data_IF_513020555140
#
_entry.id   IF_513020555140
#
_cell.length_a   1.000
_cell.length_b   1.000
_cell.length_c   1.000
_cell.angle_alpha   90.00
_cell.angle_beta   90.00
_cell.angle_gamma   90.00
#
_symmetry.space_group_name_H-M   'P 1'
#
loop_
_entity.id
_entity.type
_entity.pdbx_description
1 polymer ?
#
# COMPACT_ATOMS: atom_id res chain seq x y z
N UNK A 1 -19.99 -13.76 -13.91
CA UNK A 1 -20.12 -12.25 -13.21
C UNK A 1 -20.31 -12.97 -11.77
N UNK A 2 -21.26 -14.21 -11.24
CA UNK A 2 -21.34 -15.10 -10.00
C UNK A 2 -19.44 -15.00 -9.31
N UNK A 3 -19.18 -15.52 -9.78
CA UNK A 3 -17.65 -16.15 -9.48
C UNK A 3 -16.64 -15.11 -9.25
N UNK A 4 -16.72 -13.95 -10.13
CA UNK A 4 -16.02 -12.90 -9.72
C UNK A 4 -16.50 -12.22 -8.29
N UNK A 5 -17.81 -12.06 -8.44
CA UNK A 5 -18.11 -11.37 -7.31
C UNK A 5 -18.03 -12.29 -6.09
N UNK A 6 -18.30 -13.57 -5.55
CA UNK A 6 -17.90 -14.63 -5.24
C UNK A 6 -16.59 -14.73 -3.92
N UNK A 7 -15.64 -14.66 -5.28
CA UNK A 7 -13.97 -14.37 -5.22
C UNK A 7 -13.88 -13.05 -4.44
N UNK A 8 -14.35 -11.79 -4.75
CA UNK A 8 -14.13 -10.69 -4.34
C UNK A 8 -14.53 -10.11 -3.06
N UNK A 9 -16.03 -11.02 -2.67
CA UNK A 9 -16.76 -10.95 -1.54
C UNK A 9 -15.99 -11.69 -0.43
N UNK A 10 -15.05 -12.98 -1.18
CA UNK A 10 -14.00 -14.06 -0.36
C UNK A 10 -13.05 -13.38 0.33
N UNK A 11 -12.40 -12.65 -1.01
CA UNK A 11 -11.43 -11.52 -0.35
C UNK A 11 -11.11 -10.75 0.38
N UNK A 12 -12.59 -10.03 0.23
CA UNK A 12 -12.54 -8.81 1.63
C UNK A 12 -12.83 -9.62 2.78
N UNK A 13 -13.55 -10.44 2.80
CA UNK A 13 -13.55 -11.33 4.12
C UNK A 13 -12.14 -11.76 4.90
N UNK A 14 -11.62 -12.71 3.74
CA UNK A 14 -10.19 -12.89 4.08
C UNK A 14 -9.15 -11.44 4.89
N UNK A 15 -9.34 -10.30 4.03
CA UNK A 15 -8.20 -9.86 4.66
C UNK A 15 -9.16 -8.90 5.74
N UNK A 16 -9.91 -8.97 6.09
CA UNK A 16 -10.17 -8.64 7.20
C UNK A 16 -10.31 -9.05 8.35
N UNK A 17 -10.00 -10.52 8.21
CA UNK A 17 -9.20 -11.54 9.35
C UNK A 17 -7.98 -10.62 10.15
N UNK A 18 -7.73 -10.17 11.47
CA UNK A 18 -6.68 -9.80 12.25
C UNK A 18 -6.97 -8.51 11.88
N UNK A 19 -8.07 -7.36 10.94
CA UNK A 19 -8.17 -6.74 11.19
C UNK A 19 -7.94 -5.34 12.20
N UNK A 20 -8.62 -5.61 13.41
CA UNK A 20 -8.10 -5.45 14.61
C UNK A 20 -6.45 -5.49 15.39
N UNK A 21 -5.70 -5.95 14.31
CA UNK A 21 -4.15 -5.65 14.56
C UNK A 21 -3.79 -3.50 14.88
N UNK A 22 -2.78 -3.49 15.44
CA UNK A 22 -2.72 -1.96 15.65
C UNK A 22 -2.06 -1.65 14.51
N UNK A 23 -2.08 -0.07 14.44
CA UNK A 23 -1.66 0.38 13.32
C UNK A 23 0.14 0.12 13.08
N UNK A 24 0.49 -0.46 12.14
CA UNK A 24 2.12 0.17 11.19
C UNK A 24 2.74 1.42 11.44
N UNK A 25 3.86 1.41 11.65
CA UNK A 25 4.42 2.63 11.75
C UNK A 25 3.72 3.68 10.27
N UNK A 26 4.01 3.58 9.25
CA UNK A 26 3.37 4.34 8.17
C UNK A 26 1.91 4.63 8.51
N UNK A 27 1.09 3.30 8.80
CA UNK A 27 0.00 3.49 8.93
C UNK A 27 -0.83 4.38 10.07
N UNK A 28 0.19 4.61 10.98
CA UNK A 28 -0.39 5.49 12.36
C UNK A 28 0.52 6.55 12.08
N UNK A 29 1.23 6.75 11.03
CA UNK A 29 1.70 8.26 10.30
C UNK A 29 0.47 8.73 9.51
N UNK A 30 -0.53 8.01 8.71
CA UNK A 30 -1.22 8.37 8.11
C UNK A 30 -2.78 9.05 9.05
N UNK A 31 -2.86 7.97 10.15
CA UNK A 31 -3.86 8.21 10.71
C UNK A 31 -3.80 9.88 11.47
N UNK A 32 -2.27 10.37 12.33
CA UNK A 32 -2.02 10.89 13.06
C UNK A 32 -2.19 12.51 12.18
N UNK A 33 -1.36 12.32 11.08
CA UNK A 33 -1.35 13.26 10.30
C UNK A 33 -2.39 13.75 9.13
N UNK A 34 -3.03 13.04 8.43
CA UNK A 34 -3.97 13.00 7.96
C UNK A 34 -5.48 13.11 8.24
N UNK A 35 -5.42 11.87 8.89
CA UNK A 35 -6.90 11.58 9.42
C UNK A 35 -7.85 12.14 10.72
N UNK A 36 -7.01 11.99 11.88
CA UNK A 36 -7.53 12.30 12.75
C UNK A 36 -6.63 13.96 13.38
N UNK A 37 -7.16 14.64 12.15
CA UNK A 37 -6.89 16.35 12.21
C UNK A 37 -8.19 16.85 12.09
N UNK A 38 -7.73 18.03 13.01
CA UNK A 38 -9.18 18.73 12.69
C UNK A 38 -10.28 19.79 11.34
N UNK A 39 -9.26 19.61 10.36
CA UNK A 39 -9.75 19.56 9.19
C UNK A 39 -9.24 18.75 7.87
N UNK A 40 -10.33 18.88 6.83
CA UNK A 40 -10.47 17.79 5.59
C UNK A 40 -9.49 18.19 4.96
N UNK A 41 -8.86 19.70 4.90
CA UNK A 41 -7.83 19.97 4.45
C UNK A 41 -6.35 19.96 4.21
N UNK A 42 -6.46 19.29 5.75
CA UNK A 42 -5.11 18.18 6.34
C UNK A 42 -4.64 16.75 5.57
N UNK A 43 -5.53 16.29 4.72
CA UNK A 43 -5.47 15.16 3.60
C UNK A 43 -4.47 15.95 2.53
N UNK A 44 -4.54 17.33 2.32
CA UNK A 44 -3.66 17.98 1.41
C UNK A 44 -2.47 18.47 1.71
N UNK A 45 -2.19 18.60 3.39
CA UNK A 45 -0.76 19.16 3.79
C UNK A 45 -0.04 18.61 4.20
N UNK A 46 1.30 18.86 3.92
CA UNK A 46 2.71 17.86 3.34
C UNK A 46 3.25 18.63 4.94
N UNK A 47 2.49 18.53 6.44
CA UNK A 47 2.94 18.86 7.54
C UNK A 47 3.21 17.65 8.74
N UNK A 48 4.10 17.38 9.77
CA UNK A 48 4.16 16.78 10.30
C UNK A 48 3.45 17.16 12.06
N UNK A 49 2.75 16.32 12.22
CA UNK A 49 2.05 16.69 13.84
C UNK A 49 2.88 16.44 14.90
N UNK A 50 4.17 15.93 14.72
CA UNK A 50 5.63 15.00 15.29
C UNK A 50 6.57 15.87 15.13
N UNK A 51 7.07 16.86 16.14
CA UNK A 51 7.86 17.90 15.51
C UNK A 51 9.17 17.35 15.01
N UNK A 52 9.52 15.87 15.93
CA UNK A 52 10.53 15.56 15.86
C UNK A 52 10.74 14.66 13.92
N UNK A 53 9.69 14.56 13.60
CA UNK A 53 9.88 13.50 12.21
C UNK A 53 9.65 14.68 11.16
N UNK A 54 10.81 14.87 10.49
CA UNK A 54 10.96 15.40 9.27
C UNK A 54 9.93 15.28 8.10
N UNK A 55 9.37 16.71 7.53
CA UNK A 55 8.23 16.37 6.67
C UNK A 55 8.06 15.90 5.60
N UNK A 56 9.33 15.60 4.62
CA UNK A 56 9.65 14.58 3.98
C UNK A 56 9.31 13.35 4.20
N UNK A 57 9.38 12.87 5.60
CA UNK A 57 9.36 11.39 5.84
C UNK A 57 7.33 11.09 5.76
N UNK A 58 6.53 12.27 6.09
CA UNK A 58 5.60 12.02 6.50
C UNK A 58 4.89 12.40 5.04
N UNK A 59 5.51 12.70 4.22
CA UNK A 59 5.20 13.04 2.84
C UNK A 59 4.45 12.03 1.69
N UNK A 60 5.49 11.46 2.28
CA UNK A 60 5.75 9.74 1.74
C UNK A 60 4.51 8.90 1.90
N UNK A 61 4.67 9.10 3.20
CA UNK A 61 2.87 8.16 3.93
C UNK A 61 1.33 9.17 3.53
N UNK A 62 1.48 10.15 2.52
CA UNK A 62 0.37 10.71 2.08
C UNK A 62 -0.81 9.73 1.00
N UNK A 63 -1.92 9.27 1.42
CA UNK A 63 -2.19 8.77 0.21
C UNK A 63 -3.59 9.14 0.06
N UNK A 64 -3.82 10.57 -0.54
CA UNK A 64 -4.56 11.75 -0.62
C UNK A 64 -6.39 11.21 -0.54
N UNK A 65 -6.60 10.29 -1.42
CA UNK A 65 -7.95 9.41 -1.26
C UNK A 65 -8.69 9.27 -0.67
N UNK A 66 -7.24 8.22 -0.18
CA UNK A 66 -7.91 7.26 1.26
C UNK A 66 -7.86 8.25 3.00
N UNK A 67 -6.59 8.63 2.81
CA UNK A 67 -6.99 9.70 3.92
C UNK A 67 -8.20 10.76 3.73
N UNK A 68 -8.93 11.46 2.65
CA UNK A 68 -10.01 12.41 2.27
C UNK A 68 -11.02 11.50 2.66
N UNK A 69 -11.46 9.89 2.00
CA UNK A 69 -12.07 9.00 3.06
C UNK A 69 -12.34 8.70 4.09
N UNK A 70 -11.27 8.38 4.59
CA UNK A 70 -10.90 7.91 6.45
C UNK A 70 -11.13 9.07 7.22
N UNK A 71 -10.55 10.57 6.44
CA UNK A 71 -11.13 11.88 7.22
C UNK A 71 -12.65 12.00 7.35
N UNK A 72 -13.61 11.81 6.56
CA UNK A 72 -14.88 11.90 6.08
C UNK A 72 -15.24 11.21 8.04
N UNK A 73 -14.84 9.33 7.43
CA UNK A 73 -15.32 8.40 9.01
C UNK A 73 -14.75 8.78 10.35
N UNK A 74 -13.66 9.08 10.41
CA UNK A 74 -13.17 10.02 11.63
C UNK A 74 -13.63 11.02 11.75
N UNK A 75 -14.37 12.02 11.04
CA UNK A 75 -15.21 13.65 11.40
C UNK A 75 -16.59 12.60 11.83
N UNK A 76 -17.65 11.61 11.30
CA UNK A 76 -18.30 11.07 11.72
C UNK A 76 -18.41 10.43 12.94
N UNK A 77 -17.58 9.82 12.64
CA UNK A 77 -17.44 8.98 13.88
C UNK A 77 -16.69 8.83 15.22
N UNK A 78 -15.97 9.88 14.97
CA UNK A 78 -14.23 10.02 16.05
C UNK A 78 -14.06 8.68 16.57
N UNK A 79 -14.12 7.70 15.94
CA UNK A 79 -13.38 6.28 15.98
C UNK A 79 -11.75 6.09 15.75
N UNK A 80 -11.20 5.71 16.74
CA UNK A 80 -9.90 5.13 16.33
C UNK A 80 -9.38 3.94 16.37
N UNK A 81 -10.75 3.11 15.93
CA UNK A 81 -11.05 1.65 15.57
C UNK A 81 -10.06 1.35 14.44
N UNK A 82 -8.85 0.20 14.50
CA UNK A 82 -7.83 -0.04 13.00
C UNK A 82 -9.20 -0.31 12.00
N UNK A 83 -10.03 -1.66 12.86
CA UNK A 83 -10.64 -2.36 11.55
C UNK A 83 -11.65 -1.35 10.94
N UNK A 84 -12.22 -0.09 11.17
CA UNK A 84 -12.99 0.65 10.78
C UNK A 84 -12.32 1.67 9.53
N UNK A 85 -10.95 1.55 9.80
CA UNK A 85 -10.16 2.43 8.33
C UNK A 85 -9.65 1.27 7.25
N UNK A 86 -9.67 -0.07 7.82
CA UNK A 86 -8.95 -1.29 6.89
C UNK A 86 -10.30 -1.43 6.29
N UNK A 87 -11.26 -1.29 6.04
CA UNK A 87 -12.58 -1.97 5.21
C UNK A 87 -12.48 -1.27 4.07
N UNK A 88 -12.20 -0.07 3.81
CA UNK A 88 -11.88 0.62 2.86
C UNK A 88 -11.20 0.13 1.95
N UNK A 89 -9.75 -0.03 2.10
CA UNK A 89 -8.36 -0.92 1.39
C UNK A 89 -8.98 -2.58 1.20
N UNK A 90 -9.54 -2.89 2.01
CA UNK A 90 -9.91 -4.54 2.14
C UNK A 90 -11.28 -4.81 1.03
N UNK A 91 -11.88 -3.29 0.61
CA UNK A 91 -13.18 -3.64 -0.15
C UNK A 91 -12.37 -3.27 -1.44
N UNK A 92 -12.08 -2.58 -1.51
CA UNK A 92 -10.79 -2.00 -2.81
C UNK A 92 -9.61 -3.31 -3.57
N UNK A 93 -9.38 -4.18 -2.51
CA UNK A 93 -8.96 -5.26 -2.83
C UNK A 93 -10.22 -6.58 -3.09
N UNK A 94 -10.77 -6.39 -2.35
CA UNK A 94 -11.84 -7.28 -2.88
C UNK A 94 -12.66 -7.16 -4.35
N UNK A 95 -12.74 -5.74 -4.62
CA UNK A 95 -13.75 -5.18 -5.81
C UNK A 95 -12.01 -5.30 -6.93
N UNK A 96 -11.29 -5.46 -6.64
CA UNK A 96 -10.00 -5.46 -7.88
C UNK A 96 -9.69 -6.88 -8.45
N UNK A 97 -9.84 -8.14 -7.10
CA UNK A 97 -9.86 -9.16 -7.37
C UNK A 97 -11.16 -10.07 -7.95
N UNK A 98 -12.44 -9.30 -7.77
CA UNK A 98 -13.50 -9.09 -8.19
C UNK A 98 -13.54 -9.49 -9.67
N UNK A 99 -13.62 -8.06 -9.75
CA UNK A 99 -13.50 -7.59 -11.27
C UNK A 99 -12.46 -8.05 -12.37
N UNK A 100 -11.18 -8.09 -11.85
CA UNK A 100 -10.37 -8.93 -12.46
C UNK A 100 -10.65 -10.58 -12.58
N UNK A 101 -10.69 -10.97 -11.91
CA UNK A 101 -11.47 -12.71 -12.36
C UNK A 101 -12.79 -12.63 -12.90
N UNK A 102 -14.24 -11.77 -12.77
CA UNK A 102 -15.00 -11.76 -13.35
C UNK A 102 -14.51 -11.47 -15.29
N UNK A 103 -13.22 -10.67 -15.56
CA UNK A 103 -13.28 -9.83 -17.00
C UNK A 103 -12.66 -11.48 -17.62
N UNK A 104 -11.33 -12.05 -16.48
CA UNK A 104 -10.54 -13.04 -17.14
C UNK A 104 -10.89 -14.40 -17.64
N UNK A 105 -12.50 -14.53 -16.49
CA UNK A 105 -13.11 -15.46 -16.57
C UNK A 105 -14.11 -15.70 -18.02
N UNK A 106 -14.12 -14.29 -18.77
CA UNK A 106 -14.97 -14.13 -20.09
C UNK A 106 -13.86 -14.07 -20.99
N UNK A 107 -12.71 -13.67 -20.77
CA UNK A 107 -11.66 -13.55 -21.91
C UNK A 107 -11.28 -14.96 -22.38
N UNK A 108 -10.71 -15.62 -20.93
CA UNK A 108 -9.73 -17.15 -21.12
C UNK A 108 -10.57 -18.15 -20.47
N UNK A 109 -12.00 -18.40 -19.75
CA UNK A 109 -12.89 -19.11 -19.28
C UNK A 109 -12.29 -19.47 -18.17
N UNK A 110 -13.73 -19.82 -17.18
CA UNK A 110 -13.59 -19.63 -15.91
C UNK A 110 -12.24 -20.07 -15.27
N UNK A 111 -12.08 -21.50 -15.31
CA UNK A 111 -10.81 -21.83 -14.62
C UNK A 111 -9.57 -21.07 -14.87
N UNK A 112 -9.50 -20.60 -15.85
CA UNK A 112 -8.41 -19.36 -16.21
C UNK A 112 -8.48 -17.83 -15.36
N UNK A 113 -9.74 -17.54 -15.04
CA UNK A 113 -10.32 -16.24 -14.23
C UNK A 113 -10.37 -16.85 -12.98
N UNK A 114 -10.52 -18.03 -12.38
CA UNK A 114 -10.90 -17.97 -10.89
C UNK A 114 -9.02 -18.39 -10.62
N UNK A 115 -8.57 -19.12 -11.54
CA UNK A 115 -6.88 -19.39 -10.48
C UNK A 115 -6.16 -17.97 -10.92
N UNK A 116 -6.47 -16.95 -12.10
CA UNK A 116 -5.70 -15.94 -11.71
C UNK A 116 -6.10 -15.13 -10.56
N UNK A 117 -7.59 -14.96 -10.69
CA UNK A 117 -7.91 -14.27 -9.19
C UNK A 117 -7.58 -14.72 -8.36
N UNK A 118 -7.46 -16.11 -7.57
CA UNK A 118 -6.82 -16.76 -6.51
C UNK A 118 -5.61 -16.32 -6.35
N UNK A 119 -4.74 -15.82 -7.36
CA UNK A 119 -3.43 -15.26 -7.29
C UNK A 119 -3.48 -13.88 -7.20
N UNK A 120 -4.42 -13.14 -7.57
CA UNK A 120 -4.70 -11.88 -6.79
C UNK A 120 -5.01 -11.89 -5.48
N UNK A 121 -5.87 -12.58 -5.30
CA UNK A 121 -6.13 -12.64 -3.11
C UNK A 121 -5.08 -12.77 -2.85
N UNK A 122 -4.16 -13.64 -3.04
CA UNK A 122 -3.20 -14.44 -1.99
C UNK A 122 -1.83 -13.46 -2.38
N UNK A 123 -1.16 -13.24 -3.49
CA UNK A 123 -0.43 -12.19 -3.48
C UNK A 123 0.01 -11.84 -2.32
N UNK A 124 1.03 -12.06 -1.62
CA UNK A 124 1.67 -11.69 -0.26
C UNK A 124 1.58 -9.89 -0.26
N UNK A 125 2.56 -9.59 -1.53
CA UNK A 125 2.62 -7.89 -1.48
C UNK A 125 1.03 -6.78 -1.67
N UNK A 126 0.53 -8.25 -2.28
CA UNK A 126 -1.09 -7.45 -1.89
C UNK A 126 -1.80 -7.24 -1.41
N UNK A 127 -1.95 -8.49 -0.49
CA UNK A 127 -2.65 -9.08 0.95
C UNK A 127 -1.82 -8.06 1.94
N UNK A 128 -0.64 -7.57 2.10
CA UNK A 128 0.04 -6.87 3.11
C UNK A 128 -0.44 -5.28 2.77
N UNK A 129 -0.51 -5.06 1.78
CA UNK A 129 -0.60 -3.23 1.36
C UNK A 129 -2.07 -3.17 1.39
N UNK A 130 -3.04 -4.37 0.88
CA UNK A 130 -4.59 -4.06 1.18
C UNK A 130 -5.18 -4.17 2.75
N UNK A 131 -4.88 -4.88 3.42
CA UNK A 131 -4.84 -4.71 4.90
C UNK A 131 -4.32 -3.74 5.74
N UNK A 132 -3.54 -2.66 4.79
CA UNK A 132 -3.14 -1.52 5.74
C UNK A 132 -3.89 -0.59 5.54
N UNK A 133 -3.43 0.39 6.26
CA UNK A 133 -4.48 2.37 6.07
C UNK A 133 -3.08 2.98 4.54
N UNK A 134 -3.36 2.09 3.37
CA UNK A 134 -3.00 2.54 2.31
C UNK A 134 -3.77 2.41 0.76
N UNK A 135 -3.29 3.69 0.19
CA UNK A 135 -4.37 3.66 -1.11
C UNK A 135 -3.89 2.64 -2.24
N UNK A 136 -3.07 1.64 -2.22
CA UNK A 136 -2.75 0.89 -3.23
C UNK A 136 -3.80 0.23 -3.60
N UNK A 137 -4.53 -0.42 -2.44
CA UNK A 137 -5.54 -1.64 -3.82
C UNK A 137 -6.97 -0.43 -4.02
N UNK A 138 -6.91 0.85 -3.63
CA UNK A 138 -7.83 1.56 -3.92
C UNK A 138 -7.34 2.13 -5.68
N UNK A 139 -5.93 2.17 -5.83
CA UNK A 139 -4.94 2.53 -7.13
C UNK A 139 -5.38 1.37 -7.97
N UNK A 140 -5.36 0.06 -7.55
CA UNK A 140 -5.03 -1.20 -8.35
C UNK A 140 -6.48 -1.32 -8.78
N UNK A 141 -7.77 -1.10 -8.18
CA UNK A 141 -9.17 -1.07 -8.62
C UNK A 141 -9.26 -0.05 -9.26
N UNK A 142 -8.56 1.41 -9.44
CA UNK A 142 -8.89 2.16 -10.29
C UNK A 142 -8.34 1.97 -11.28
N UNK A 143 -6.79 1.39 -11.50
CA UNK A 143 -6.52 0.85 -12.63
C UNK A 143 -6.48 -0.11 -13.70
N UNK A 144 -7.37 -0.98 -12.84
CA UNK A 144 -8.14 -2.49 -13.71
C UNK A 144 -9.58 -1.29 -14.22
N UNK A 145 -10.38 -1.10 -13.20
CA UNK A 145 -11.68 -0.07 -14.02
C UNK A 145 -11.21 0.22 -14.98
N UNK A 146 -9.77 1.67 -14.94
CA UNK A 146 -10.11 2.22 -16.09
C UNK A 146 -9.33 1.26 -17.31
N UNK A 147 -8.72 0.67 -17.13
CA UNK A 147 -8.39 -0.40 -18.40
C UNK A 147 -9.40 -0.81 -19.40
N UNK A 148 -10.55 -1.24 -18.15
CA UNK A 148 -11.69 -1.89 -18.52
C UNK A 148 -12.10 -1.20 -19.32
N UNK A 149 -12.70 0.24 -18.79
CA UNK A 149 -13.55 1.40 -19.53
C UNK A 149 -12.51 1.45 -21.05
N UNK A 150 -11.20 1.51 -21.02
CA UNK A 150 -10.83 1.97 -22.74
C UNK A 150 -10.78 0.50 -23.32
N UNK A 151 -10.98 -0.49 -23.03
CA UNK A 151 -11.22 -1.48 -23.52
C UNK A 151 -12.09 -1.87 -24.43
N UNK A 152 -13.22 -0.86 -24.17
CA UNK A 152 -14.55 -0.71 -24.68
C UNK A 152 -15.05 0.45 -25.96
N UNK A 153 -16.10 0.90 -26.18
CA UNK A 153 -16.69 2.23 -27.29
C UNK A 153 -16.03 3.13 -26.51
N UNK A 154 -15.49 4.21 -27.17
CA UNK A 154 -15.60 5.50 -26.62
C UNK A 154 -16.30 6.56 -26.42
N UNK A 155 -17.88 6.52 -25.52
CA UNK A 155 -18.29 7.34 -25.57
C UNK A 155 -17.78 8.67 -24.42
N UNK A 156 -18.99 9.63 -24.71
CA UNK A 156 -18.43 10.69 -23.74
C UNK A 156 -18.32 10.63 -22.58
N UNK A 157 -19.33 9.68 -22.10
CA UNK A 157 -19.62 9.25 -20.37
C UNK A 157 -18.75 8.55 -20.09
N UNK A 158 -18.01 7.84 -21.13
CA UNK A 158 -17.08 6.85 -20.66
C UNK A 158 -15.76 7.34 -20.76
N UNK A 159 -15.67 8.48 -21.34
CA UNK A 159 -14.43 9.08 -21.49
C UNK A 159 -14.16 9.98 -19.95
N UNK A 160 -15.25 10.54 -19.87
CA UNK A 160 -15.35 10.60 -18.42
C UNK A 160 -15.13 10.16 -17.03
N UNK A 161 -15.90 8.93 -17.10
CA UNK A 161 -15.60 7.88 -16.09
C UNK A 161 -14.19 7.15 -15.91
N UNK A 162 -13.48 6.99 -16.89
CA UNK A 162 -12.29 7.51 -17.68
C UNK A 162 -11.83 7.78 -16.51
N UNK A 163 -11.35 10.02 -16.87
CA UNK A 163 -10.65 10.61 -16.11
C UNK A 163 -10.97 10.77 -14.98
N UNK A 164 -12.33 10.41 -14.57
CA UNK A 164 -12.20 10.30 -12.80
C UNK A 164 -11.71 9.23 -12.40
N UNK A 165 -12.25 7.99 -12.42
CA UNK A 165 -11.22 6.49 -11.90
C UNK A 165 -9.69 6.89 -12.29
N UNK A 166 -9.02 7.11 -13.40
CA UNK A 166 -7.66 7.13 -13.06
C UNK A 166 -7.42 7.93 -12.46
N UNK A 167 -7.65 9.42 -12.77
CA UNK A 167 -7.75 10.66 -11.38
C UNK A 167 -7.59 10.39 -10.06
N UNK A 168 -8.50 9.31 -9.91
CA UNK A 168 -8.66 8.96 -8.52
C UNK A 168 -8.08 8.06 -8.27
N UNK A 169 -7.74 7.41 -9.03
CA UNK A 169 -6.56 6.03 -8.75
C UNK A 169 -5.22 6.37 -8.67
N UNK A 170 -4.91 7.87 -9.17
CA UNK A 170 -3.30 8.27 -9.00
C UNK A 170 -3.45 9.89 -7.61
N UNK A 171 -4.67 10.18 -7.28
CA UNK A 171 -4.80 10.57 -5.92
C UNK A 171 -4.51 9.80 -4.82
N UNK A 172 -4.92 8.14 -5.08
CA UNK A 172 -5.26 7.26 -4.16
C UNK A 172 -3.53 6.82 -3.69
N UNK A 173 -2.76 6.69 -4.99
CA UNK A 173 -1.83 6.25 -4.84
C UNK A 173 -1.13 7.27 -6.26
N UNK A 174 0.31 7.82 -5.94
CA UNK A 174 0.83 8.52 -6.93
C UNK A 174 1.60 7.67 -8.22
N UNK A 175 2.15 6.83 -7.83
CA UNK A 175 2.58 5.81 -8.73
C UNK A 175 1.39 5.29 -9.87
N UNK A 176 0.11 5.23 -9.58
CA UNK A 176 -0.99 4.73 -10.45
C UNK A 176 -0.56 5.86 -11.67
N UNK A 177 0.19 6.98 -11.92
CA UNK A 177 0.26 7.17 -13.06
C UNK A 177 0.92 6.79 -14.12
N UNK A 178 2.02 5.68 -13.83
CA UNK A 178 2.69 4.74 -14.42
C UNK A 178 1.45 4.00 -15.42
N UNK A 179 0.55 3.32 -14.84
CA UNK A 179 -0.88 3.18 -15.96
C UNK A 179 -1.62 3.90 -17.05
N UNK A 180 -1.67 4.83 -16.10
CA UNK A 180 -2.00 6.90 -17.61
C UNK A 180 -1.21 6.64 -18.47
N UNK A 181 0.29 6.16 -18.28
CA UNK A 181 1.37 6.44 -19.28
C UNK A 181 1.39 5.46 -19.99
N UNK A 182 1.02 3.92 -19.74
CA UNK A 182 0.78 2.91 -20.18
C UNK A 182 -0.44 2.80 -20.71
N UNK A 183 -1.39 3.66 -20.93
CA UNK A 183 -2.29 3.68 -21.67
C UNK A 183 -2.32 4.50 -23.10
N UNK A 184 -1.95 5.66 -22.46
CA UNK A 184 -1.26 6.63 -23.41
C UNK A 184 -0.24 5.85 -24.36
N UNK A 185 0.59 5.08 -23.88
CA UNK A 185 1.71 4.57 -24.81
C UNK A 185 0.96 3.29 -25.71
N UNK A 186 0.09 2.38 -24.92
CA UNK A 186 -0.57 1.43 -25.88
C UNK A 186 -1.26 2.02 -26.88
N UNK A 187 -2.22 3.13 -26.82
CA UNK A 187 -2.91 3.72 -27.85
C UNK A 187 -2.28 4.35 -28.72
N UNK A 188 -1.50 5.02 -28.48
CA UNK A 188 -0.49 5.36 -29.14
C UNK A 188 0.20 4.47 -30.63
N UNK A 189 0.52 3.42 -30.31
CA UNK A 189 0.37 2.21 -30.65
C UNK A 189 -0.08 1.81 -31.75
N UNK A 190 -1.62 1.94 -31.71
CA UNK A 190 -2.71 1.23 -32.13
C UNK A 190 -3.35 2.18 -32.92
N UNK A 191 -3.68 3.42 -32.98
CA UNK A 191 -4.76 4.06 -33.06
C UNK A 191 -4.16 5.17 -34.14
N UNK A 192 -5.16 6.09 -34.67
CA UNK A 192 -5.17 7.22 -35.94
C UNK A 192 -4.29 8.53 -34.59
N UNK A 193 -4.22 9.51 -35.34
CA UNK A 193 -3.79 10.61 -34.52
C UNK A 193 -5.03 11.44 -34.46
N UNK A 194 -5.90 11.06 -35.14
CA UNK A 194 -7.42 11.82 -34.77
C UNK A 194 -8.15 11.19 -33.48
N UNK A 195 -8.24 9.62 -33.03
CA UNK A 195 -8.28 8.75 -31.50
C UNK A 195 -7.53 9.67 -31.20
N UNK A 196 -6.35 9.53 -30.97
CA UNK A 196 -5.05 10.16 -29.76
C UNK A 196 -6.02 11.46 -29.38
N UNK A 197 -6.22 12.35 -30.31
CA UNK A 197 -6.76 13.93 -30.28
C UNK A 197 -8.20 13.63 -29.17
N UNK A 198 -9.21 12.99 -29.62
CA UNK A 198 -10.23 12.32 -29.20
C UNK A 198 -10.24 11.76 -27.49
N UNK A 199 -8.88 11.25 -27.22
CA UNK A 199 -8.49 10.82 -25.85
C UNK A 199 -7.79 11.93 -24.85
N UNK A 200 -7.16 12.85 -26.01
CA UNK A 200 -6.54 13.68 -25.04
C UNK A 200 -6.84 14.11 -23.96
N UNK A 201 -8.18 14.84 -24.10
CA UNK A 201 -8.97 15.16 -22.47
C UNK A 201 -9.09 14.32 -21.44
N UNK A 202 -9.47 13.34 -21.93
CA UNK A 202 -9.44 12.61 -20.50
C UNK A 202 -8.11 12.36 -20.55
N UNK A 203 -6.85 12.24 -20.79
CA UNK A 203 -5.80 11.69 -20.19
C UNK A 203 -5.48 13.50 -19.37
N UNK A 204 -5.85 14.36 -19.56
CA UNK A 204 -5.18 15.42 -19.15
C UNK A 204 -6.28 15.71 -18.18
N UNK A 205 -7.48 15.35 -18.08
CA UNK A 205 -8.42 15.18 -16.90
C UNK A 205 -7.61 14.13 -15.34
N UNK A 206 -7.66 13.16 -16.36
CA UNK A 206 -7.30 12.17 -15.37
C UNK A 206 -5.41 12.62 -14.48
N UNK A 207 -4.41 13.33 -15.28
CA UNK A 207 -3.33 13.35 -14.74
C UNK A 207 -3.44 14.95 -13.62
N UNK A 208 -4.59 15.65 -14.21
CA UNK A 208 -5.09 17.11 -13.17
C UNK A 208 -5.39 16.86 -12.35
N UNK A 209 -6.62 15.77 -11.81
CA UNK A 209 -7.42 15.53 -11.05
C UNK A 209 -6.15 14.60 -9.82
N UNK A 210 -5.71 13.37 -10.56
CA UNK A 210 -4.46 13.02 -9.43
C UNK A 210 -3.20 13.77 -9.18
N UNK A 211 -2.99 14.65 -10.06
CA UNK A 211 -1.54 15.34 -9.62
C UNK A 211 -1.53 16.17 -9.32
N UNK A 212 -2.88 16.89 -9.40
CA UNK A 212 -3.37 18.08 -8.39
C UNK A 212 -3.65 17.49 -6.88
N UNK A 213 -4.44 16.90 -7.04
CA UNK A 213 -4.14 16.14 -5.57
C UNK A 213 -3.21 16.03 -4.87
N UNK A 214 -2.11 15.34 -5.39
CA UNK A 214 -0.54 15.15 -5.27
C UNK A 214 0.39 16.30 -4.65
N UNK A 215 -0.34 17.24 -5.52
CA UNK A 215 0.76 18.27 -5.84
C UNK A 215 1.69 18.73 -4.68
N UNK A 216 1.24 19.48 -3.51
CA UNK A 216 1.85 19.46 -2.27
C UNK A 216 3.33 18.42 -2.21
N UNK A 217 2.78 17.52 -2.11
CA UNK A 217 3.44 16.20 -2.00
C UNK A 217 4.62 15.83 -3.35
N UNK A 218 4.54 16.62 -4.53
CA UNK A 218 5.06 16.14 -5.36
C UNK A 218 6.55 17.41 -5.36
N UNK A 219 5.68 18.53 -4.51
CA UNK A 219 6.47 20.09 -4.83
C UNK A 219 7.73 19.66 -2.97
N UNK A 220 7.11 18.73 -2.29
CA UNK A 220 7.93 18.43 -1.08
C UNK A 220 9.17 18.16 -1.63
N UNK A 221 8.48 16.73 -2.18
CA UNK A 221 9.65 15.70 -2.71
C UNK A 221 10.68 16.41 -3.92
N UNK A 222 9.97 17.31 -4.38
CA UNK A 222 10.99 17.81 -5.76
C UNK A 222 12.58 19.18 -5.00
N UNK A 223 11.82 19.63 -3.52
CA UNK A 223 12.33 20.95 -2.89
C UNK A 223 13.35 20.54 -1.93
N UNK A 224 13.00 19.10 -1.95
CA UNK A 224 13.83 18.12 -0.64
C UNK A 224 14.96 17.44 -1.21
N UNK A 225 15.19 17.55 -2.19
CA UNK A 225 15.90 16.69 -2.99
C UNK A 225 17.46 17.17 -2.72
N UNK A 226 17.95 15.89 -2.64
CA UNK A 226 19.97 15.94 -2.33
C UNK A 226 20.20 14.31 -1.45
N UNK A 227 19.29 13.33 -1.31
CA UNK A 227 19.48 11.87 -0.75
C UNK A 227 21.04 12.08 -0.99
N UNK A 228 22.00 11.47 -0.27
CA UNK A 228 23.47 11.43 -0.06
C UNK A 228 23.40 9.82 -1.03
N UNK A 229 24.04 9.77 -1.98
CA UNK A 229 23.75 8.13 -2.58
C UNK A 229 23.73 7.02 -1.83
N UNK A 230 24.24 7.50 -0.78
CA UNK A 230 24.56 6.00 0.32
C UNK A 230 22.92 5.54 1.08
N UNK A 231 22.13 6.60 0.79
CA UNK A 231 20.52 6.59 0.47
C UNK A 231 19.97 5.87 0.09
N UNK A 232 20.83 6.27 -1.29
CA UNK A 232 19.84 4.99 -2.69
C UNK A 232 19.75 3.76 -2.39
N UNK A 233 18.79 3.47 -2.65
CA UNK A 233 18.01 1.55 -2.36
C UNK A 233 18.39 0.58 -3.79
N UNK A 234 20.07 0.54 -3.78
CA UNK A 234 20.16 -0.55 -5.11
C UNK A 234 19.80 -1.63 -5.31
N UNK A 235 19.01 -2.12 -4.79
CA UNK A 235 18.80 -3.62 -4.42
C UNK A 235 16.97 -3.67 -5.43
N UNK A 236 16.32 -2.59 -5.73
CA UNK A 236 15.12 -2.57 -5.85
C UNK A 236 14.46 -3.12 -7.04
N UNK A 237 15.65 -3.25 -8.05
CA UNK A 237 15.39 -4.20 -9.17
C UNK A 237 14.76 -5.45 -9.14
N UNK A 238 16.23 -6.19 -8.40
CA UNK A 238 15.64 -7.63 -7.42
C UNK A 238 14.61 -7.83 -6.72
N UNK A 239 14.69 -7.22 -5.49
CA UNK A 239 13.50 -6.81 -5.32
C UNK A 239 11.60 -6.52 -5.30
N UNK A 240 11.82 -5.67 -6.26
CA UNK A 240 10.61 -6.09 -7.40
C UNK A 240 10.19 -7.35 -7.99
N UNK A 241 11.08 -7.79 -8.80
CA UNK A 241 10.68 -8.64 -9.32
C UNK A 241 10.39 -9.65 -7.81
N UNK A 242 10.95 -9.98 -6.95
CA UNK A 242 10.76 -11.15 -6.06
C UNK A 242 9.26 -10.48 -5.57
N UNK A 243 9.03 -9.44 -5.22
CA UNK A 243 7.63 -8.99 -4.16
C UNK A 243 6.38 -9.15 -5.46
N UNK A 244 6.47 -8.63 -6.58
CA UNK A 244 5.73 -8.95 -7.40
C UNK A 244 4.98 -10.78 -8.02
N UNK A 245 5.87 -11.55 -7.72
CA UNK A 245 5.82 -12.45 -7.67
C UNK A 245 5.65 -13.86 -6.72
N UNK A 246 5.60 -12.98 -5.80
CA UNK A 246 5.23 -13.78 -3.99
C UNK A 246 6.74 -14.63 -3.37
N UNK A 247 7.45 -13.12 -3.19
CA UNK A 247 8.39 -13.06 -2.22
C UNK A 247 7.84 -13.08 -0.61
N UNK A 248 8.73 -13.74 0.43
CA UNK A 248 9.71 -14.53 0.55
C UNK A 248 9.35 -15.88 0.21
N UNK A 249 8.27 -16.42 -0.58
CA UNK A 249 8.17 -17.84 -0.61
C UNK A 249 8.40 -18.50 -2.17
N UNK A 250 10.06 -18.81 -2.20
CA UNK A 250 10.46 -19.38 -2.99
C UNK A 250 9.60 -20.47 -4.29
N UNK A 251 8.77 -21.29 -3.41
CA UNK A 251 7.81 -21.98 -4.18
C UNK A 251 6.94 -21.60 -5.06
N UNK A 252 6.03 -20.61 -4.56
CA UNK A 252 4.83 -20.13 -4.86
C UNK A 252 5.62 -18.91 -6.01
N UNK A 253 6.51 -18.20 -5.99
CA UNK A 253 7.48 -17.47 -6.66
C UNK A 253 7.92 -18.19 -7.48
N UNK A 254 8.54 -19.21 -7.90
CA UNK A 254 8.84 -20.06 -9.32
C UNK A 254 7.62 -20.57 -9.88
N UNK A 255 6.42 -20.80 -9.58
CA UNK A 255 5.32 -21.25 -10.09
C UNK A 255 4.65 -20.30 -10.81
N UNK A 256 4.66 -18.61 -9.97
CA UNK A 256 4.20 -18.24 -10.85
C UNK A 256 5.07 -17.48 -11.54
N UNK A 257 6.04 -17.15 -11.84
CA UNK A 257 6.94 -16.49 -12.49
C UNK A 257 6.60 -17.03 -13.82
N UNK A 258 6.79 -18.53 -13.80
CA UNK A 258 6.87 -19.74 -14.84
C UNK A 258 5.41 -19.49 -15.66
N UNK A 259 4.15 -19.40 -14.85
CA UNK A 259 3.01 -19.19 -15.59
C UNK A 259 3.17 -17.58 -16.41
N UNK A 260 3.66 -16.89 -15.79
CA UNK A 260 3.32 -15.42 -16.05
C UNK A 260 4.28 -15.31 -17.29
N UNK A 261 5.43 -15.90 -17.53
CA UNK A 261 6.60 -15.90 -18.53
C UNK A 261 5.95 -16.87 -19.55
N UNK A 262 5.23 -18.04 -19.59
CA UNK A 262 4.82 -18.34 -20.25
C UNK A 262 3.55 -17.33 -21.05
N UNK A 263 3.21 -16.87 -20.49
CA UNK A 263 1.71 -15.65 -21.01
C UNK A 263 2.60 -14.80 -21.62
N UNK A 264 3.74 -14.24 -21.00
CA UNK A 264 4.63 -13.18 -21.67
C UNK A 264 4.56 -14.01 -22.94
N UNK A 265 4.91 -14.87 -23.17
CA UNK A 265 5.87 -15.55 -24.08
C UNK A 265 4.64 -15.56 -25.39
N UNK A 266 3.51 -16.37 -25.18
CA UNK A 266 2.13 -16.36 -25.69
C UNK A 266 1.59 -14.74 -26.27
N UNK A 267 1.75 -13.88 -25.35
CA UNK A 267 1.36 -12.69 -26.03
C UNK A 267 2.45 -11.46 -26.15
N UNK A 268 3.45 -12.01 -26.63
CA UNK A 268 4.79 -11.98 -27.10
C UNK A 268 4.71 -10.90 -28.32
N UNK A 269 3.18 -10.89 -29.43
CA UNK A 269 2.55 -10.45 -30.36
C UNK A 269 2.04 -9.21 -30.06
N UNK A 270 1.71 -8.89 -29.10
CA UNK A 270 0.66 -8.03 -28.39
C UNK A 270 1.55 -6.76 -28.43
N UNK A 271 1.34 -5.56 -29.19
CA UNK A 271 2.04 -4.19 -29.41
C UNK A 271 1.96 -3.82 -28.08
N UNK A 272 0.74 -3.50 -27.50
CA UNK A 272 0.28 -3.53 -25.85
C UNK A 272 0.90 -3.25 -24.73
N UNK A 273 1.82 -5.15 -24.73
CA UNK A 273 2.94 -5.43 -24.19
C UNK A 273 3.84 -4.96 -24.06
N UNK A 274 4.65 -4.79 -25.52
CA UNK A 274 5.55 -4.13 -25.30
C UNK A 274 5.57 -2.08 -25.15
N UNK A 275 4.73 -1.72 -25.27
CA UNK A 275 4.64 -0.35 -25.06
C UNK A 275 4.57 0.16 -23.25
N UNK A 276 3.85 -1.27 -22.67
CA UNK A 276 3.76 -1.19 -20.99
C UNK A 276 5.35 -1.47 -20.68
N UNK A 277 5.71 -2.45 -21.33
CA UNK A 277 7.11 -2.95 -20.67
C UNK A 277 8.27 -1.81 -20.76
N UNK A 278 8.15 -0.74 -22.20
CA UNK A 278 9.05 0.16 -22.46
C UNK A 278 8.99 1.31 -21.45
N UNK A 279 7.46 1.35 -21.23
CA UNK A 279 7.10 2.79 -20.18
C UNK A 279 7.92 2.25 -18.74
N UNK A 280 7.51 1.14 -18.25
CA UNK A 280 8.31 0.72 -17.06
C UNK A 280 9.21 0.73 -16.79
N UNK A 281 10.11 0.70 -18.13
CA UNK A 281 11.66 0.51 -17.99
C UNK A 281 12.03 1.74 -18.30
N UNK A 282 11.67 2.53 -18.63
CA UNK A 282 11.28 4.25 -18.65
C UNK A 282 11.51 4.48 -17.44
N UNK A 283 10.50 4.59 -16.86
CA UNK A 283 9.77 4.88 -15.21
C UNK A 283 10.92 4.44 -14.40
N UNK A 284 10.93 3.16 -14.57
CA UNK A 284 12.01 2.11 -13.31
C UNK A 284 13.84 3.01 -13.74
N UNK A 285 13.88 3.38 -14.93
CA UNK A 285 15.57 3.90 -15.33
C UNK A 285 15.24 5.00 -14.85
N UNK A 286 14.91 6.19 -15.27
CA UNK A 286 14.48 7.49 -14.66
C UNK A 286 14.87 7.50 -13.13
N UNK A 287 13.76 6.56 -12.33
CA UNK A 287 13.64 7.22 -10.54
C UNK A 287 14.77 6.18 -10.36
N UNK A 288 15.17 4.86 -11.17
CA UNK A 288 16.31 4.66 -10.21
C UNK A 288 17.72 5.08 -10.66
N UNK A 289 18.22 5.54 -11.97
CA UNK A 289 19.74 5.88 -12.52
C UNK A 289 19.60 7.75 -12.27
N UNK A 290 18.67 8.12 -12.84
CA UNK A 290 17.96 9.74 -12.67
C UNK A 290 17.82 10.08 -11.08
N UNK A 291 16.94 9.84 -10.60
CA UNK A 291 15.83 10.81 -9.18
C UNK A 291 16.98 10.09 -8.30
N UNK A 292 17.40 8.92 -8.30
CA UNK A 292 17.73 7.75 -7.06
C UNK A 292 17.14 8.49 -5.59
N UNK A 293 15.72 8.16 -4.95
CA UNK A 293 14.69 8.12 -4.66
C UNK A 293 15.38 7.20 -3.37
N UNK A 294 15.69 8.06 -1.71
CA UNK A 294 15.79 7.10 -0.75
C UNK A 294 14.82 5.93 -0.77
N UNK A 295 13.62 5.53 -1.15
CA UNK A 295 12.88 4.98 -1.03
C UNK A 295 11.79 4.74 -2.05
N UNK A 296 12.60 3.85 -2.62
CA UNK A 296 11.63 2.93 -4.07
C UNK A 296 11.40 1.43 -3.56
N UNK A 297 9.60 1.63 -3.44
CA UNK A 297 9.69 -0.25 -2.58
C UNK A 297 8.49 -0.77 -3.78
N UNK A 298 8.82 -1.94 -3.99
CA UNK A 298 7.77 -2.55 -4.59
C UNK A 298 6.49 -2.56 -4.80
N UNK A 299 5.95 -2.32 -3.32
CA UNK A 299 4.65 -1.86 -3.65
C UNK A 299 3.89 -0.46 -3.89
N UNK A 300 4.73 0.22 -4.57
CA UNK A 300 4.56 1.24 -5.51
C UNK A 300 3.60 0.90 -6.88
N UNK A 301 4.19 -0.20 -6.92
CA UNK A 301 3.35 -0.42 -8.54
C UNK A 301 2.93 -2.16 -8.23
N UNK A 302 2.07 -2.17 -7.38
CA UNK A 302 1.30 -2.98 -6.86
C UNK A 302 0.03 -3.11 -8.05
N UNK A 303 -0.09 -2.12 -8.73
CA UNK A 303 -1.13 -2.16 -9.87
C UNK A 303 -0.79 -2.83 -10.98
N UNK A 304 0.65 -3.46 -11.28
CA UNK A 304 0.85 -4.72 -11.99
C UNK A 304 0.41 -6.54 -11.75
N UNK A 305 0.19 -6.18 -10.12
CA UNK A 305 -0.36 -7.72 -10.03
C UNK A 305 -2.02 -8.27 -10.89
N UNK A 306 -2.78 -7.03 -10.86
CA UNK A 306 -3.81 -7.58 -11.96
C UNK A 306 -2.97 -7.66 -13.56
N UNK A 307 -2.10 -6.97 -13.91
CA UNK A 307 -1.33 -7.46 -15.20
C UNK A 307 -0.27 -8.93 -15.25
N UNK A 308 0.19 -9.20 -14.03
CA UNK A 308 0.49 -10.78 -14.05
C UNK A 308 -0.34 -11.47 -14.12
N UNK A 309 -1.51 -11.39 -13.53
CA UNK A 309 -2.56 -12.16 -13.67
C UNK A 309 -3.33 -12.35 -15.11
N UNK A 310 -3.71 -11.67 -15.53
CA UNK A 310 -4.05 -11.63 -17.42
C UNK A 310 -3.11 -12.29 -17.96
N UNK A 311 -1.44 -12.26 -17.63
CA UNK A 311 -0.59 -12.92 -18.36
C UNK A 311 -0.83 -14.73 -17.86
N UNK A 312 -0.70 -15.08 -16.21
CA UNK A 312 -1.24 -16.49 -15.81
C UNK A 312 -2.59 -17.02 -16.46
N UNK A 313 -3.47 -16.08 -16.22
CA UNK A 313 -4.93 -16.82 -17.19
C UNK A 313 -4.14 -16.99 -18.46
N UNK A 314 -3.74 -15.71 -19.13
CA UNK A 314 -3.51 -16.40 -20.80
C UNK A 314 -2.78 -17.63 -20.90
N UNK A 315 -1.60 -18.10 -20.41
CA UNK A 315 -1.18 -19.18 -19.74
C UNK A 315 -1.94 -20.48 -19.55
N UNK A 316 -2.90 -20.31 -18.75
CA UNK A 316 -3.26 -21.66 -18.14
C UNK A 316 -4.64 -21.93 -19.15
N UNK A 317 -5.19 -20.98 -20.11
CA UNK A 317 -6.55 -21.07 -21.10
C UNK A 317 -5.81 -21.77 -21.88
N UNK A 318 -4.55 -21.89 -22.10
CA UNK A 318 -3.94 -22.88 -23.64
C UNK A 318 -3.07 -23.65 -22.74
N UNK A 319 -2.49 -24.28 -21.49
CA UNK A 319 -2.41 -25.17 -20.79
C UNK A 319 -2.84 -25.14 -19.20
N UNK A 320 -4.55 -25.69 -19.49
CA UNK A 320 -5.28 -25.70 -17.97
C UNK A 320 -4.52 -26.59 -17.22
N UNK A 321 -3.55 -27.18 -16.91
CA UNK A 321 -2.60 -28.04 -16.19
C UNK A 321 -2.08 -27.38 -15.31
N UNK A 322 -1.45 -25.79 -15.65
CA UNK A 322 -1.07 -24.31 -14.99
C UNK A 322 -2.28 -24.39 -13.88
N UNK A 323 -3.05 -24.79 -14.09
CA UNK A 323 -4.70 -24.25 -12.49
C UNK A 323 -4.37 -24.54 -11.23
N UNK A 324 -3.51 -26.00 -11.44
CA UNK A 324 -3.02 -26.64 -10.11
C UNK A 324 -2.29 -25.90 -9.49
N UNK A 325 -0.97 -25.46 -10.86
CA UNK A 325 -0.02 -24.71 -10.32
C UNK A 325 0.11 -23.55 -9.50
N UNK A 326 -0.74 -23.03 -9.96
CA UNK A 326 -1.41 -21.60 -9.70
C UNK A 326 -1.82 -22.00 -8.02
N UNK A 327 -2.67 -22.26 -7.93
CA UNK A 327 -3.77 -23.08 -6.84
C UNK A 327 -2.74 -23.25 -5.91
N UNK A 328 -1.80 -23.98 -5.90
CA UNK A 328 -0.80 -24.88 -5.27
C UNK A 328 0.23 -23.04 -4.53
N UNK A 329 0.19 -22.68 -5.52
CA UNK A 329 0.71 -21.65 -4.98
C UNK A 329 0.67 -20.68 -4.54
N UNK A 330 -1.08 -20.53 -4.43
CA UNK A 330 -1.91 -19.86 -3.57
C UNK A 330 -1.76 -19.67 -2.01
N UNK A 331 -1.98 -21.27 -1.51
CA UNK A 331 -2.08 -22.28 -0.61
C UNK A 331 -0.82 -21.72 -0.02
N UNK A 332 0.39 -22.41 -0.32
CA UNK A 332 1.33 -21.62 -0.15
C UNK A 332 2.19 -20.77 0.39
N UNK A 333 1.14 -19.70 -0.33
CA UNK A 333 1.41 -18.04 -0.02
C UNK A 333 0.68 -18.09 1.44
N UNK A 334 -0.60 -18.43 1.20
CA UNK A 334 -1.60 -18.08 2.33
C UNK A 334 -0.86 -18.72 3.70
N UNK A 335 0.00 -19.82 3.33
CA UNK A 335 0.47 -20.75 4.64
C UNK A 335 1.10 -20.03 5.15
N UNK A 336 2.27 -19.07 4.61
CA UNK A 336 3.32 -18.34 4.36
C UNK A 336 3.02 -17.42 5.49
N UNK A 337 1.73 -16.52 5.28
CA UNK A 337 1.46 -15.29 5.79
C UNK A 337 0.64 -15.87 7.03
N UNK A 338 0.26 -17.46 7.37
CA UNK A 338 -1.33 -17.37 8.66
C UNK A 338 -0.33 -16.68 9.93
N UNK A 339 0.88 -17.24 10.55
CA UNK A 339 1.28 -16.69 11.82
C UNK A 339 1.33 -15.48 11.55
N UNK A 340 1.25 -14.59 10.88
CA UNK A 340 0.89 -12.70 10.44
C UNK A 340 -0.78 -12.48 10.98
N UNK A 341 -1.31 -13.56 10.45
CA UNK A 341 -3.16 -13.05 10.68
C UNK A 341 -3.58 -13.48 12.48
N UNK A 342 -2.81 -14.19 13.05
CA UNK A 342 -3.23 -14.98 14.50
C UNK A 342 -2.20 -14.22 15.65
N UNK A 343 -1.12 -13.40 15.60
CA UNK A 343 -0.75 -12.56 16.43
C UNK A 343 -1.77 -11.56 17.17
N UNK A 344 -1.96 -11.57 18.53
CA UNK A 344 -2.12 -10.19 18.94
C UNK A 344 -2.22 -9.08 18.65
N UNK A 345 -3.03 -8.41 18.47
CA UNK A 345 -2.76 -7.08 17.88
C UNK A 345 -3.02 -6.00 18.38
N UNK A 346 -3.05 -6.00 19.93
CA UNK A 346 -3.32 -4.80 20.94
C UNK A 346 -2.22 -4.15 21.61
N UNK A 347 -1.45 -4.26 21.46
CA UNK A 347 -0.12 -4.10 22.20
C UNK A 347 0.16 -2.40 21.79
N UNK A 348 -0.10 -1.95 20.84
CA UNK A 348 -0.16 0.07 20.76
C UNK A 348 -1.24 0.66 21.57
N UNK A 349 -2.64 -0.28 21.34
CA UNK A 349 -3.94 0.38 22.63
C UNK A 349 -3.38 0.22 24.05
N UNK A 350 -3.17 -0.98 24.17
CA UNK A 350 -2.96 -1.52 25.61
C UNK A 350 -1.45 -0.43 26.29
N UNK A 351 -0.59 0.00 25.30
CA UNK A 351 0.77 0.85 26.08
C UNK A 351 -0.06 2.37 25.86
N UNK A 352 -0.69 2.64 24.61
CA UNK A 352 -1.40 3.97 25.16
C UNK A 352 -2.40 4.03 26.07
N UNK A 353 -3.07 2.90 26.52
CA UNK A 353 -4.03 3.04 28.01
C UNK A 353 -3.05 3.41 29.14
N UNK A 354 -2.05 2.39 29.51
CA UNK A 354 -0.96 2.59 29.92
C UNK A 354 0.03 4.12 30.29
N UNK A 355 0.10 4.32 29.28
CA UNK A 355 -0.09 6.22 28.88
C UNK A 355 -0.64 6.87 29.31
N UNK A 356 -1.92 6.76 29.19
CA UNK A 356 -3.01 7.92 29.70
C UNK A 356 -3.53 7.81 31.73
N UNK A 357 -2.72 5.92 32.09
CA UNK A 357 -3.29 5.91 33.48
C UNK A 357 -1.95 6.49 34.44
N UNK A 358 -1.12 6.69 33.34
CA UNK A 358 0.35 7.21 34.28
C UNK A 358 0.41 8.95 34.46
N UNK A 359 -0.30 9.01 33.11
CA UNK A 359 -0.68 10.91 33.04
C UNK A 359 -2.14 11.28 34.49
N UNK A 360 -2.86 10.55 34.21
CA UNK A 360 -4.10 10.41 35.21
C UNK A 360 -3.48 10.06 36.85
N UNK A 361 -2.66 9.35 36.81
CA UNK A 361 -1.87 9.67 37.92
C UNK A 361 -0.73 11.00 38.36
N UNK A 362 -0.99 11.27 37.73
CA UNK A 362 -0.24 13.27 37.83
C UNK A 362 1.55 12.56 37.68
N UNK A 363 1.61 11.70 37.02
CA UNK A 363 3.23 10.79 36.78
C UNK A 363 3.36 11.13 34.94
N UNK A 364 5.18 11.31 34.77
CA UNK A 364 5.10 11.49 33.20
C UNK A 364 5.34 10.14 32.65
N UNK A 365 4.82 9.79 31.58
CA UNK A 365 5.19 9.11 30.81
C UNK A 365 5.89 9.27 29.40
N UNK A 366 7.26 8.80 29.16
CA UNK A 366 7.78 9.32 27.72
C UNK A 366 7.37 7.98 26.94
N UNK A 367 8.44 8.14 26.00
CA UNK A 367 8.85 7.32 24.69
C UNK A 367 9.71 7.70 24.11
N UNK A 368 10.33 7.14 23.64
CA UNK A 368 11.64 7.32 22.65
C UNK A 368 11.68 7.61 21.60
N UNK A 369 12.41 8.33 21.19
CA UNK A 369 12.38 8.86 19.74
C UNK A 369 12.52 7.63 18.90
N UNK A 370 11.31 7.78 17.58
CA UNK A 370 11.44 7.27 16.48
C UNK A 370 10.16 5.91 17.07
N UNK A 371 10.36 6.07 18.18
CA UNK A 371 8.54 5.24 18.24
C UNK A 371 7.38 5.68 18.56
N UNK A 372 7.33 7.44 19.07
CA UNK A 372 6.50 8.24 18.59
C UNK A 372 5.28 8.07 17.72
N UNK A 373 5.94 7.89 16.83
CA UNK A 373 5.48 8.06 15.69
C UNK A 373 3.41 6.88 15.69
N UNK A 374 4.33 5.77 15.94
CA UNK A 374 3.63 4.55 16.27
C UNK A 374 2.14 4.52 17.21
N UNK A 375 2.82 5.51 18.04
CA UNK A 375 1.85 5.57 19.77
C UNK A 375 1.14 6.80 19.26
N UNK A 376 1.35 8.09 18.77
CA UNK A 376 0.42 8.74 18.46
C UNK A 376 -0.70 8.73 18.01
N UNK A 377 -0.78 7.35 17.09
CA UNK A 377 -2.36 7.30 16.65
C UNK A 377 -3.14 7.19 17.44
N UNK A 378 -2.87 6.46 19.00
CA UNK A 378 -3.56 6.29 19.91
C UNK A 378 -3.53 7.56 21.31
N UNK A 379 -2.27 7.63 21.07
CA UNK A 379 -2.75 8.96 22.37
C UNK A 379 -1.60 10.30 22.21
N UNK A 380 -1.68 11.05 22.63
CA UNK A 380 -0.28 12.29 22.69
C UNK A 380 -0.07 12.49 23.90
N UNK A 381 -0.27 11.71 24.71
CA UNK A 381 -0.36 12.64 26.44
C UNK A 381 1.70 11.74 26.80
N UNK A 382 2.24 11.82 25.96
CA UNK A 382 3.40 11.51 26.38
C UNK A 382 4.61 12.77 26.10
N UNK A 383 5.97 12.46 26.49
CA UNK A 383 7.13 13.33 26.21
C UNK A 383 8.44 12.31 25.51
N UNK A 384 8.67 12.98 24.16
CA UNK A 384 9.56 12.15 23.76
C UNK A 384 10.53 12.28 24.06
N UNK A 385 11.62 10.97 24.23
CA UNK A 385 12.93 11.23 25.13
C UNK A 385 13.80 11.28 23.57
N UNK A 386 14.79 11.97 23.53
CA UNK A 386 15.61 11.96 22.34
C UNK A 386 17.39 11.96 23.04
N UNK A 387 17.87 11.72 24.29
CA UNK A 387 18.87 11.48 24.99
C UNK A 387 18.58 11.27 25.96
N UNK A 388 19.75 10.40 26.45
CA UNK A 388 19.87 9.44 28.19
C UNK A 388 19.88 10.28 29.26
N UNK A 389 19.82 11.61 29.22
CA UNK A 389 19.92 12.61 30.62
C UNK A 389 18.25 12.71 30.80
N UNK A 390 17.27 12.70 29.64
CA UNK A 390 15.60 13.05 29.69
C UNK A 390 15.29 11.80 30.38
N UNK A 391 15.73 10.79 30.05
CA UNK A 391 14.82 9.73 31.19
C UNK A 391 14.73 9.88 32.88
N UNK A 392 15.66 10.59 32.98
CA UNK A 392 15.57 10.82 34.45
C UNK A 392 14.13 11.55 35.25
N UNK A 393 13.78 12.34 34.54
CA UNK A 393 12.44 13.11 34.89
C UNK A 393 11.31 12.07 34.04
N UNK A 394 11.08 10.88 33.86
CA UNK A 394 10.25 9.87 33.47
C UNK A 394 10.22 8.86 34.45
N UNK A 395 8.80 8.71 34.57
CA UNK A 395 7.92 7.69 35.54
C UNK A 395 8.08 6.40 35.19
N UNK A 396 7.58 6.27 33.54
CA UNK A 396 7.46 5.01 32.70
C UNK A 396 7.94 5.55 31.11
N UNK A 397 8.39 4.39 30.64
CA UNK A 397 9.24 4.57 29.22
C UNK A 397 8.54 3.72 28.28
N UNK A 398 7.72 3.68 27.23
CA UNK A 398 7.45 3.16 26.62
C UNK A 398 8.33 2.90 25.64
N UNK A 399 8.29 1.62 25.25
CA UNK A 399 9.73 1.29 23.61
C UNK A 399 8.64 0.58 22.84
N UNK A 400 8.71 0.53 21.81
CA UNK A 400 8.43 -0.40 20.45
C UNK A 400 9.60 -0.70 19.77
N UNK A 401 9.43 -1.90 19.52
CA UNK A 401 10.25 -2.78 18.39
C UNK A 401 11.35 -2.67 16.98
N UNK A 402 10.41 -1.45 17.31
CA UNK A 402 10.66 -0.46 15.83
C UNK A 402 11.85 0.27 16.03
N UNK A 403 11.94 0.90 17.60
CA UNK A 403 12.84 2.22 17.75
C UNK A 403 14.26 2.20 16.85
N UNK A 404 15.00 3.03 16.72
CA UNK A 404 16.36 2.64 15.86
C UNK A 404 17.27 2.96 17.05
N UNK A 405 16.93 3.53 17.94
CA UNK A 405 17.97 4.08 19.18
C UNK A 405 18.08 2.43 19.89
N UNK A 406 18.89 1.77 19.89
CA UNK A 406 19.42 0.77 20.56
C UNK A 406 19.48 1.22 22.02
N UNK A 407 20.80 2.02 21.46
CA UNK A 407 21.17 2.65 22.84
C UNK A 407 20.41 3.24 24.42
N UNK A 408 19.61 3.77 23.64
CA UNK A 408 18.61 4.60 24.30
C UNK A 408 17.35 3.54 25.12
N UNK A 409 17.39 2.62 24.68
CA UNK A 409 16.60 1.49 24.85
C UNK A 409 17.05 0.70 26.21
N UNK A 410 18.21 0.11 25.61
CA UNK A 410 19.32 -0.46 26.75
C UNK A 410 19.22 0.44 28.05
N UNK A 411 19.63 1.30 27.89
CA UNK A 411 19.41 2.92 29.16
C UNK A 411 18.09 2.59 29.36
N UNK A 412 17.51 2.76 29.12
CA UNK A 412 15.99 3.04 29.34
C UNK A 412 15.30 1.77 30.51
N UNK A 413 16.09 0.07 29.74
CA UNK A 413 15.62 -1.22 30.43
C UNK A 413 16.62 -1.06 31.61
N UNK A 414 18.09 -0.21 32.04
CA UNK A 414 18.56 -0.25 32.75
C UNK A 414 18.13 0.62 34.18
N UNK A 415 17.59 1.69 33.66
CA UNK A 415 16.69 2.98 34.58
C UNK A 415 15.82 2.36 35.15
N UNK A 416 14.83 1.14 34.28
CA UNK A 416 13.47 1.07 34.77
C UNK A 416 13.14 -0.68 34.76
N UNK A 417 13.52 -1.07 35.97
CA UNK A 417 13.53 -2.41 36.15
C UNK A 417 12.82 -2.99 36.05
N UNK A 418 11.18 -2.43 36.24
CA UNK A 418 9.78 -3.38 35.90
C UNK A 418 9.24 -2.84 34.70
N UNK A 419 9.11 -4.40 34.31
CA UNK A 419 9.07 -4.20 32.83
C UNK A 419 7.84 -5.10 32.36
N UNK A 420 7.00 -4.63 31.62
CA UNK A 420 5.70 -4.96 31.22
C UNK A 420 5.70 -4.87 29.58
N UNK A 421 5.89 -6.50 29.38
CA UNK A 421 5.96 -6.57 27.69
C UNK A 421 4.37 -6.99 27.04
N UNK A 422 4.15 -6.36 26.31
CA UNK A 422 2.49 -6.12 25.65
C UNK A 422 2.97 -7.04 24.15
N UNK A 423 2.71 -8.71 24.37
CA UNK A 423 3.37 -9.34 22.93
C UNK A 423 2.37 -8.54 21.81
N UNK A 424 2.51 -8.48 20.42
CA UNK A 424 2.03 -8.07 18.94
C UNK A 424 2.69 -8.54 18.27
N UNK A 425 2.10 -8.36 16.88
CA UNK A 425 3.33 -7.99 15.86
C UNK A 425 4.02 -7.38 15.82
N UNK A 426 4.03 -5.64 16.60
CA UNK A 426 4.98 -4.58 16.82
C UNK A 426 4.81 -4.67 18.07
N UNK A 427 5.64 -5.67 19.21
CA UNK A 427 5.50 -5.41 20.62
C UNK A 427 5.92 -4.52 21.14
N UNK A 428 5.41 -4.20 22.13
CA UNK A 428 5.48 -2.46 22.73
C UNK A 428 5.68 -3.34 24.34
N UNK A 429 6.76 -2.49 24.86
CA UNK A 429 7.01 -2.81 26.20
C UNK A 429 7.01 -1.24 26.61
N UNK A 430 6.26 -1.66 28.16
CA UNK A 430 6.15 -0.58 28.88
C UNK A 430 7.38 -0.82 30.26
N UNK A 431 8.42 -0.31 30.28
CA UNK A 431 9.42 0.09 31.77
C UNK A 431 8.60 1.33 32.95
N UNK A 432 8.66 0.63 33.55
CA UNK A 432 8.29 1.31 34.92
C UNK A 432 9.79 0.70 35.84
N UNK A 433 9.06 2.63 36.84
CA UNK A 433 10.43 2.67 37.79
C UNK A 433 9.88 1.57 38.95
#
# INVERSE_FOLDING_TARGET
MLSGALLGVATFAFYMIGSNRSFGYDAAATFANFIATPSIWDAFAVRSVIPTIPVTQVATNDHVLLSLLSHLIFSATGSRSEVVYRVLPALAAGGTVGVSTAFLARRFGLVAGLSAGLYIATDPLFVDNSRDLRGYSLAALGSVMATLILNGRWTRGRLIAYALIMGLAVAAQLFAVVVLLCHVAWIATRRSQTELMHLAPAWIGAAAIGLGANANIQVTELTQHGLPASQFYPTFPRDAILFLVGAPVLLPMGLWLSSAGLGLWLKRREPWLWSTVAVLAVVVLVLWLGLRPAFLYPRFFLFLVPACAYLMAAAIARWWVLAPVVIVGAAAAVASQAPGYTQDPLALPQAAAAVERIHALGGRACVIHSDEQVLTAYTSDFTVVTRADQLAGCDAVVVVSWGIDLGLRDQAAQEFPRLTTLPAYYPAVVLER
#
